data_IF_640493827286
#
_entry.id   IF_640493827286
#
_cell.length_a   1.000
_cell.length_b   1.000
_cell.length_c   1.000
_cell.angle_alpha   90.00
_cell.angle_beta   90.00
_cell.angle_gamma   90.00
#
_symmetry.space_group_name_H-M   'P 1'
#
loop_
_entity.id
_entity.type
_entity.pdbx_description
1 polymer ?
#
# COMPACT_ATOMS: atom_id res chain seq x y z
N UNK A 1 -10.21 20.42 -2.06
CA UNK A 1 -9.58 19.28 -2.90
C UNK A 1 -10.28 18.04 -2.88
N UNK A 2 -9.83 17.82 -3.86
CA UNK A 2 -10.80 15.73 -4.38
C UNK A 2 -10.63 15.05 -3.51
N UNK A 3 -11.01 14.41 -3.15
CA UNK A 3 -11.20 12.70 -2.66
C UNK A 3 -10.56 11.91 -3.66
N UNK A 4 -9.66 11.15 -3.09
CA UNK A 4 -9.45 10.16 -4.17
C UNK A 4 -10.54 8.70 -3.13
N UNK A 5 -10.15 8.58 -1.88
CA UNK A 5 -11.07 7.75 -1.57
C UNK A 5 -12.00 8.12 -0.25
N UNK A 6 -13.23 8.05 -0.35
CA UNK A 6 -14.04 8.28 0.20
C UNK A 6 -14.91 6.97 0.94
N UNK A 7 -14.69 6.77 2.26
CA UNK A 7 -14.84 5.70 3.02
C UNK A 7 -16.34 6.05 3.84
N UNK A 8 -17.55 4.81 3.96
CA UNK A 8 -18.93 5.66 4.97
C UNK A 8 -19.25 4.56 5.30
N UNK A 9 -19.46 4.61 6.42
CA UNK A 9 -19.79 3.56 7.62
C UNK A 9 -19.16 2.21 7.57
N UNK A 10 -17.92 2.13 7.13
CA UNK A 10 -17.01 1.02 6.81
C UNK A 10 -17.04 0.07 8.15
N UNK A 11 -17.86 -1.08 7.93
CA UNK A 11 -17.71 -1.93 9.06
C UNK A 11 -17.20 -3.50 8.10
N UNK A 12 -16.27 -4.19 9.35
CA UNK A 12 -15.66 -5.79 9.21
C UNK A 12 -16.29 -6.38 10.24
N UNK A 13 -16.61 -7.42 9.50
CA UNK A 13 -16.54 -8.45 11.09
C UNK A 13 -15.77 -9.83 10.05
N UNK A 14 -15.99 -10.82 11.17
CA UNK A 14 -15.12 -12.14 10.49
C UNK A 14 -16.33 -13.00 11.59
N UNK A 15 -16.26 -14.24 10.94
CA UNK A 15 -16.92 -15.62 11.77
C UNK A 15 -18.15 -15.35 11.40
N UNK A 16 -19.03 -16.36 11.90
CA UNK A 16 -20.59 -16.25 11.77
C UNK A 16 -21.54 -16.39 13.53
N UNK A 17 -22.85 -16.34 13.47
CA UNK A 17 -23.50 -16.31 14.64
C UNK A 17 -22.70 -15.86 16.13
N UNK A 18 -22.47 -16.78 17.17
CA UNK A 18 -21.66 -16.45 18.42
C UNK A 18 -20.39 -16.39 17.99
N UNK A 19 -19.76 -16.55 17.34
CA UNK A 19 -18.15 -16.16 17.20
C UNK A 19 -17.98 -15.02 16.11
N UNK A 20 -18.71 -14.19 16.36
CA UNK A 20 -18.62 -13.10 15.56
C UNK A 20 -17.47 -11.87 15.86
N UNK A 21 -16.19 -11.34 15.22
CA UNK A 21 -15.32 -10.79 15.81
C UNK A 21 -15.50 -9.58 15.14
N UNK A 22 -16.04 -8.63 15.40
CA UNK A 22 -16.25 -7.23 14.93
C UNK A 22 -14.84 -6.34 15.02
N UNK A 23 -14.42 -6.45 13.82
CA UNK A 23 -12.77 -5.73 13.92
C UNK A 23 -13.21 -4.14 12.68
N UNK A 24 -13.97 -4.00 12.20
CA UNK A 24 -14.20 -2.13 12.48
C UNK A 24 -15.65 -2.09 12.30
N UNK A 25 -15.89 -0.65 12.79
CA UNK A 25 -17.20 -0.26 13.64
C UNK A 25 -17.60 1.33 13.36
N UNK A 26 -18.11 1.27 11.96
CA UNK A 26 -18.44 2.40 11.19
C UNK A 26 -17.78 3.56 10.82
N UNK A 27 -16.64 2.97 10.15
CA UNK A 27 -15.34 3.97 10.06
C UNK A 27 -15.92 4.89 8.66
N UNK A 28 -15.98 6.50 9.17
CA UNK A 28 -16.16 7.72 7.89
C UNK A 28 -14.61 8.24 7.74
N UNK A 29 -14.38 8.51 6.72
CA UNK A 29 -13.25 8.73 6.52
C UNK A 29 -12.94 9.24 4.92
N UNK A 30 -12.22 10.49 5.03
CA UNK A 30 -11.66 10.98 3.57
C UNK A 30 -10.20 11.35 3.35
N UNK A 31 -9.62 10.32 1.93
CA UNK A 31 -8.27 10.86 1.51
C UNK A 31 -8.24 11.25 0.03
N UNK A 32 -7.79 12.48 0.92
CA UNK A 32 -7.27 13.46 -0.49
C UNK A 32 -6.22 13.20 -1.76
N UNK A 33 -6.93 13.40 -3.03
CA UNK A 33 -5.14 13.23 -3.84
C UNK A 33 -4.14 13.60 -3.72
N UNK A 34 -3.20 13.33 -3.44
CA UNK A 34 -1.58 13.35 -2.99
C UNK A 34 -1.30 13.63 -1.85
N UNK A 35 -2.13 13.20 -1.06
CA UNK A 35 -1.74 13.16 0.46
C UNK A 35 -1.01 11.92 1.17
N UNK A 36 -0.08 12.36 2.64
CA UNK A 36 0.32 11.29 3.09
C UNK A 36 -0.82 11.09 4.26
N UNK A 37 -1.35 9.99 4.54
CA UNK A 37 -1.82 9.66 5.94
C UNK A 37 -0.76 8.14 6.59
N UNK A 38 -0.56 8.71 7.94
CA UNK A 38 -0.40 7.74 8.78
C UNK A 38 -1.28 6.64 9.51
N UNK A 39 -1.30 5.62 9.48
CA UNK A 39 -2.60 5.02 9.98
C UNK A 39 -2.10 3.86 11.80
N UNK A 40 -2.60 4.68 12.77
CA UNK A 40 -1.78 4.56 14.05
C UNK A 40 -2.49 3.80 14.97
N UNK A 41 -2.09 3.09 15.89
CA UNK A 41 -3.04 2.28 17.14
C UNK A 41 -2.55 1.09 17.39
N UNK A 42 -3.05 0.70 18.57
CA UNK A 42 -2.22 -0.80 19.51
C UNK A 42 -2.79 -2.10 18.28
N UNK A 43 -2.15 -3.39 18.56
CA UNK A 43 -2.18 -3.86 17.86
C UNK A 43 -3.50 -4.77 18.09
N UNK A 44 -4.17 -5.30 17.03
CA UNK A 44 -5.26 -5.72 16.91
C UNK A 44 -6.83 -4.42 16.72
N UNK A 45 -6.32 -3.23 16.92
CA UNK A 45 -6.91 -2.08 16.41
C UNK A 45 -7.71 -2.13 14.94
N UNK A 46 -7.21 -3.09 14.14
CA UNK A 46 -7.83 -3.13 12.79
C UNK A 46 -7.07 -2.25 11.99
N UNK A 47 -6.44 -2.03 11.77
CA UNK A 47 -5.32 -1.40 11.13
C UNK A 47 -4.88 -2.28 9.85
N UNK A 48 -4.74 -3.43 9.59
CA UNK A 48 -4.23 -4.18 8.69
C UNK A 48 -5.56 -4.91 7.79
N UNK A 49 -6.72 -4.30 8.59
CA UNK A 49 -8.27 -5.15 8.17
C UNK A 49 -8.56 -3.74 7.66
N UNK A 50 -8.25 -2.34 7.67
CA UNK A 50 -8.97 -1.37 6.60
C UNK A 50 -8.35 -0.81 5.87
N UNK A 51 -6.77 -1.63 5.70
CA UNK A 51 -6.05 -1.29 4.84
C UNK A 51 -6.42 -2.19 3.90
N UNK A 52 -6.53 -3.35 4.59
CA UNK A 52 -6.94 -4.56 3.22
C UNK A 52 -8.25 -4.00 2.63
N UNK A 53 -9.49 -3.63 3.49
CA UNK A 53 -10.31 -2.89 2.58
C UNK A 53 -10.33 -1.72 1.57
N UNK A 54 -9.52 -1.04 2.41
CA UNK A 54 -9.09 0.28 0.98
C UNK A 54 -8.11 -0.58 0.11
N UNK A 55 -7.33 -1.08 -0.01
CA UNK A 55 -6.72 -1.75 -1.14
C UNK A 55 -7.83 -2.98 -2.14
N UNK A 56 -8.90 -3.21 -1.74
CA UNK A 56 -9.92 -3.95 -1.78
C UNK A 56 -9.28 -5.67 -2.00
N UNK A 57 -8.41 -5.94 -1.06
CA UNK A 57 -7.98 -7.41 -0.31
C UNK A 57 -9.12 -8.05 -0.33
N UNK A 58 -10.01 -7.46 0.72
CA UNK A 58 -10.98 -7.89 1.31
C UNK A 58 -12.41 -7.22 1.15
N UNK A 59 -13.60 -7.50 1.50
CA UNK A 59 -14.80 -6.83 1.33
C UNK A 59 -15.33 -6.81 2.84
N UNK A 60 -16.20 -5.23 2.74
CA UNK A 60 -16.88 -4.90 4.04
C UNK A 60 -17.49 -5.39 4.60
N UNK A 61 -18.28 -6.07 5.49
CA UNK A 61 -19.15 -6.56 5.54
C UNK A 61 -20.95 -5.44 5.47
N UNK A 62 -20.13 -4.26 6.10
CA UNK A 62 -21.16 -3.02 5.88
C UNK A 62 -20.79 -2.11 5.35
N UNK A 63 -21.50 -0.79 4.89
CA UNK A 63 -20.52 -0.01 4.47
C UNK A 63 -19.85 0.33 2.90
N UNK A 64 -19.55 1.31 2.43
CA UNK A 64 -18.65 1.57 1.05
C UNK A 64 -17.36 2.09 1.16
N UNK A 65 -16.72 1.66 0.21
CA UNK A 65 -15.30 2.77 0.09
C UNK A 65 -15.76 3.15 -1.66
N UNK A 66 -15.59 4.35 -1.78
CA UNK A 66 -15.08 5.07 -3.33
C UNK A 66 -14.06 5.37 -3.41
N UNK A 67 -13.61 4.99 -5.24
CA UNK A 67 -12.25 5.32 -5.25
C UNK A 67 -13.32 6.54 -6.32
N UNK A 68 -12.15 7.50 -6.33
CA UNK A 68 -12.50 8.94 -7.44
C UNK A 68 -14.39 8.70 -7.77
N UNK A 69 -15.27 8.87 -6.79
CA UNK A 69 -16.47 8.44 -6.41
C UNK A 69 -17.38 7.16 -7.11
N UNK A 70 -16.36 6.54 -7.29
CA UNK A 70 -17.07 5.00 -7.83
C UNK A 70 -17.18 4.03 -6.94
N UNK A 71 -17.83 3.46 -6.15
CA UNK A 71 -18.06 2.51 -5.17
C UNK A 71 -17.42 1.13 -5.75
N UNK A 72 -15.86 0.61 -4.97
CA UNK A 72 -15.02 -0.12 -5.35
C UNK A 72 -15.85 -1.51 -5.85
N UNK A 73 -16.54 -1.93 -4.24
CA UNK A 73 -17.32 -3.20 -4.13
C UNK A 73 -18.51 -3.11 -4.89
N UNK A 74 -19.09 -2.74 -5.95
CA UNK A 74 -19.94 -2.96 -6.94
C UNK A 74 -19.20 -3.31 -8.15
N UNK A 75 -17.64 -3.51 -8.19
CA UNK A 75 -17.44 -4.55 -9.30
C UNK A 75 -17.01 -5.81 -9.16
N UNK A 76 -17.02 -6.80 -10.34
CA UNK A 76 -17.29 -7.93 -9.89
C UNK A 76 -15.57 -8.25 -9.78
N UNK A 77 -15.02 -9.66 -9.09
CA UNK A 77 -13.59 -10.06 -8.58
C UNK A 77 -12.79 -9.97 -9.70
N UNK A 78 -12.98 -10.19 -11.27
CA UNK A 78 -11.84 -9.94 -12.19
C UNK A 78 -11.98 -8.50 -12.65
N UNK A 79 -12.75 -7.57 -12.42
CA UNK A 79 -13.23 -6.06 -12.46
C UNK A 79 -12.14 -5.53 -11.08
N UNK A 80 -12.35 -6.05 -9.97
CA UNK A 80 -12.07 -5.74 -9.01
C UNK A 80 -10.30 -6.06 -8.97
N UNK A 81 -9.86 -7.13 -9.38
CA UNK A 81 -8.38 -7.80 -9.56
C UNK A 81 -7.60 -6.79 -10.89
N UNK A 82 -8.25 -6.22 -11.77
CA UNK A 82 -8.03 -5.28 -12.45
C UNK A 82 -7.83 -3.87 -12.17
N UNK A 83 -8.61 -3.54 -11.19
CA UNK A 83 -8.16 -2.28 -10.25
C UNK A 83 -7.18 -2.08 -9.67
N UNK A 84 -7.02 -3.17 -8.71
CA UNK A 84 -6.26 -3.19 -7.86
C UNK A 84 -4.71 -3.27 -8.30
N UNK A 85 -4.41 -3.60 -9.53
CA UNK A 85 -3.16 -4.24 -10.34
C UNK A 85 -2.67 -2.40 -11.10
N UNK A 86 -3.99 -1.90 -11.14
CA UNK A 86 -3.75 -0.52 -11.98
C UNK A 86 -3.72 0.57 -10.74
N UNK A 87 -4.41 0.83 -9.81
CA UNK A 87 -4.85 1.80 -9.15
C UNK A 87 -4.16 1.64 -7.59
N UNK A 88 -3.49 0.91 -7.32
CA UNK A 88 -3.20 0.31 -5.99
C UNK A 88 -1.58 -0.44 -5.88
N UNK A 89 -0.72 0.30 -5.78
CA UNK A 89 0.54 -0.58 -4.72
C UNK A 89 -0.05 -0.67 -3.37
N UNK A 90 1.17 -1.82 -3.14
CA UNK A 90 0.72 -2.71 -2.04
C UNK A 90 2.42 -2.82 -1.51
N UNK A 91 3.13 -2.22 -0.58
CA UNK A 91 4.17 -2.67 0.18
C UNK A 91 3.42 -3.02 1.42
N UNK A 92 3.91 -4.67 2.07
CA UNK A 92 4.08 -5.20 3.34
C UNK A 92 5.35 -4.95 4.14
N UNK A 93 5.44 -5.46 5.34
CA UNK A 93 6.67 -5.66 5.95
C UNK A 93 7.46 -6.70 5.62
N UNK A 94 6.76 -8.02 5.16
CA UNK A 94 7.79 -8.91 4.78
C UNK A 94 7.36 -8.63 3.31
N UNK A 95 8.79 -8.43 2.23
CA UNK A 95 8.44 -7.90 0.65
C UNK A 95 7.83 -8.64 -0.17
N UNK A 96 7.74 -10.14 0.14
CA UNK A 96 6.90 -11.07 -0.83
C UNK A 96 7.16 -10.89 -2.18
N UNK A 97 8.77 -10.98 -1.95
CA UNK A 97 9.55 -10.95 -3.64
C UNK A 97 9.27 -12.55 -3.94
N UNK A 98 9.31 -12.87 -5.72
CA UNK A 98 9.34 -14.08 -5.61
C UNK A 98 10.63 -14.41 -5.70
N UNK A 99 11.29 -16.04 -5.36
CA UNK A 99 12.37 -15.72 -4.94
C UNK A 99 13.57 -16.12 -5.91
N UNK A 100 12.59 -16.87 -7.51
CA UNK A 100 13.29 -17.51 -8.47
C UNK A 100 13.48 -16.54 -9.50
N UNK A 101 12.56 -15.11 -9.58
CA UNK A 101 13.09 -14.11 -10.09
C UNK A 101 14.02 -13.07 -9.37
N UNK A 102 14.59 -12.10 -10.68
CA UNK A 102 15.40 -10.78 -10.06
C UNK A 102 14.53 -10.20 -10.36
N UNK A 103 15.32 -8.94 -9.38
CA UNK A 103 14.75 -7.69 -8.99
C UNK A 103 13.84 -7.16 -10.45
N UNK A 104 14.70 -7.23 -11.52
CA UNK A 104 13.77 -6.82 -12.86
C UNK A 104 12.34 -7.40 -12.91
N UNK A 105 12.42 -9.02 -12.78
CA UNK A 105 11.49 -9.76 -13.52
C UNK A 105 10.74 -9.64 -12.05
N UNK A 106 10.67 -9.34 -10.73
CA UNK A 106 9.85 -8.88 -9.89
C UNK A 106 9.09 -7.05 -10.28
N UNK A 107 9.87 -6.55 -10.66
CA UNK A 107 8.94 -5.34 -10.70
C UNK A 107 7.93 -5.17 -11.94
N UNK A 108 8.42 -6.21 -13.37
CA UNK A 108 7.96 -6.70 -14.36
C UNK A 108 6.67 -6.96 -14.02
N UNK A 109 6.13 -7.75 -13.04
CA UNK A 109 5.22 -8.59 -12.71
C UNK A 109 4.12 -7.90 -12.80
N UNK A 110 3.57 -6.66 -12.31
CA UNK A 110 2.27 -6.10 -12.16
C UNK A 110 1.95 -5.70 -13.96
N UNK A 111 3.00 -5.00 -14.64
CA UNK A 111 2.81 -4.69 -16.40
C UNK A 111 2.67 -5.85 -16.67
N UNK A 112 3.27 -7.21 -16.54
CA UNK A 112 2.64 -8.28 -17.18
C UNK A 112 1.26 -9.13 -16.88
N UNK A 113 1.33 -8.81 -16.08
CA UNK A 113 -0.36 -9.23 -15.44
C UNK A 113 -1.16 -8.27 -16.06
N UNK A 114 -1.14 -7.02 -16.38
CA UNK A 114 -1.77 -5.83 -16.92
C UNK A 114 -1.30 -6.50 -18.72
N UNK A 115 -1.22 -7.31 -18.86
CA UNK A 115 -0.60 -7.65 -20.38
C UNK A 115 0.13 -6.57 -21.23
N UNK A 116 0.77 -5.67 -20.64
CA UNK A 116 1.65 -5.03 -21.24
C UNK A 116 2.55 -5.57 -21.94
N UNK A 117 3.03 -5.71 -23.60
CA UNK A 117 3.83 -5.85 -23.56
C UNK A 117 5.62 -6.00 -23.19
N UNK A 118 6.37 -7.44 -23.25
CA UNK A 118 7.36 -7.57 -22.62
C UNK A 118 8.40 -6.20 -22.35
N UNK A 119 8.67 -6.12 -23.43
CA UNK A 119 9.83 -4.36 -23.74
C UNK A 119 9.18 -3.81 -23.09
N UNK A 120 7.60 -2.90 -22.86
CA UNK A 120 7.76 -1.88 -22.79
C UNK A 120 7.68 -2.13 -20.67
N UNK A 121 6.67 -3.32 -20.12
CA UNK A 121 7.55 -4.23 -18.48
C UNK A 121 8.50 -3.53 -18.48
N UNK A 122 9.32 -4.13 -19.16
CA UNK A 122 11.23 -4.28 -18.67
C UNK A 122 11.64 -2.88 -18.53
N UNK A 123 11.39 -1.62 -19.67
CA UNK A 123 11.43 -0.15 -20.08
C UNK A 123 11.23 0.04 -18.20
N UNK A 124 9.47 0.27 -18.16
CA UNK A 124 9.18 0.43 -17.01
C UNK A 124 9.62 0.21 -15.88
N UNK A 125 10.27 -1.25 -15.70
CA UNK A 125 10.37 -1.40 -14.16
C UNK A 125 12.30 -1.50 -14.42
N UNK A 126 12.84 -1.38 -15.41
CA UNK A 126 14.30 -0.33 -15.86
C UNK A 126 14.56 0.80 -15.00
N UNK A 127 13.46 1.28 -15.38
CA UNK A 127 13.42 3.40 -14.51
C UNK A 127 12.82 3.19 -13.27
N UNK A 128 11.61 2.40 -12.74
CA UNK A 128 11.69 2.25 -11.95
C UNK A 128 12.38 1.63 -10.50
N UNK A 129 13.43 0.65 -10.92
CA UNK A 129 14.65 0.41 -10.53
C UNK A 129 15.63 1.30 -9.90
N UNK A 130 15.89 2.09 -11.07
CA UNK A 130 16.66 3.40 -11.32
C UNK A 130 15.96 4.36 -10.11
N UNK A 131 14.57 4.76 -10.23
CA UNK A 131 14.12 5.81 -9.20
C UNK A 131 14.32 5.26 -7.37
N UNK A 132 14.49 4.26 -7.82
CA UNK A 132 14.43 3.69 -6.04
C UNK A 132 15.84 3.40 -5.68
N UNK A 133 17.35 3.37 -6.91
CA UNK A 133 19.03 3.20 -6.59
C UNK A 133 19.01 2.10 -6.29
N UNK A 134 18.25 1.21 -8.06
CA UNK A 134 19.01 -0.38 -8.09
C UNK A 134 18.90 -0.62 -9.35
N UNK A 135 19.94 0.51 -10.00
CA UNK A 135 19.56 0.07 -11.61
C UNK A 135 21.01 -0.85 -11.87
N UNK A 136 22.46 -0.78 -10.54
CA UNK A 136 23.29 -2.01 -10.75
C UNK A 136 22.73 -3.47 -10.24
N UNK A 137 21.92 -3.68 -9.63
CA UNK A 137 20.97 -4.45 -9.36
C UNK A 137 19.82 -5.47 -9.44
N UNK A 138 19.52 -5.04 -11.32
CA UNK A 138 18.94 -5.18 -11.63
C UNK A 138 18.92 -6.86 -12.24
N UNK A 139 19.56 -7.60 -12.27
CA UNK A 139 19.41 -9.21 -12.21
C UNK A 139 19.90 -9.90 -11.08
N UNK A 140 19.48 -8.99 -9.85
CA UNK A 140 19.91 -9.95 -8.79
C UNK A 140 18.62 -10.73 -8.28
N UNK A 141 18.79 -12.04 -7.76
CA UNK A 141 17.73 -12.15 -7.30
C UNK A 141 17.63 -11.76 -5.46
N UNK A 142 16.42 -11.92 -4.93
CA UNK A 142 16.15 -11.80 -3.93
C UNK A 142 16.99 -12.19 -2.39
N UNK A 143 17.73 -13.86 -2.68
CA UNK A 143 18.59 -13.85 -1.74
C UNK A 143 20.09 -13.41 -1.87
N UNK A 144 20.29 -12.72 -2.74
CA UNK A 144 21.54 -12.06 -3.30
C UNK A 144 21.46 -10.68 -2.54
N UNK A 145 20.49 -9.98 -2.17
CA UNK A 145 19.86 -8.40 -1.56
C UNK A 145 19.78 -8.39 -0.83
N UNK A 146 20.31 -7.59 0.09
CA UNK A 146 20.19 -6.57 1.40
C UNK A 146 18.93 -6.69 1.87
N UNK A 147 18.43 -6.71 3.12
CA UNK A 147 16.73 -6.64 3.54
C UNK A 147 16.46 -5.06 3.44
N UNK A 148 17.11 -3.99 2.82
CA UNK A 148 17.01 -2.99 2.65
C UNK A 148 16.51 -2.68 1.10
N UNK A 149 17.84 -3.26 -0.09
CA UNK A 149 17.47 -3.40 -1.47
C UNK A 149 16.15 -4.42 -1.64
N UNK A 150 15.83 -5.40 -0.81
CA UNK A 150 14.42 -6.03 -0.88
C UNK A 150 13.24 -5.44 -0.82
N UNK A 151 13.48 -4.27 0.49
CA UNK A 151 12.41 -3.72 0.39
C UNK A 151 12.02 -2.42 -1.05
N UNK A 152 13.39 -1.99 -1.21
CA UNK A 152 13.16 -0.60 -2.50
C UNK A 152 12.45 -1.58 -3.84
N UNK A 153 12.99 -3.20 -3.48
CA UNK A 153 12.56 -3.92 -4.96
C UNK A 153 10.85 -4.09 -4.85
N UNK A 154 10.63 -4.18 -3.42
CA UNK A 154 8.87 -4.46 -3.36
C UNK A 154 8.15 -3.20 -3.22
N UNK A 155 9.03 -1.65 -3.11
CA UNK A 155 8.45 -0.53 -3.30
C UNK A 155 8.10 -0.23 -5.00
N UNK A 156 9.40 -0.49 -5.59
CA UNK A 156 9.29 -0.36 -6.97
C UNK A 156 8.33 -1.00 -7.71
N UNK A 157 8.32 -2.56 -7.28
CA UNK A 157 7.00 -3.39 -7.99
C UNK A 157 5.67 -2.89 -7.71
N UNK A 158 5.21 -2.19 -6.29
CA UNK A 158 4.12 -1.62 -6.09
C UNK A 158 4.08 -0.26 -7.04
N UNK A 159 4.82 0.67 -7.60
CA UNK A 159 4.87 1.66 -7.95
C UNK A 159 4.67 1.30 -9.46
N UNK A 160 5.27 0.12 -10.30
CA UNK A 160 5.45 -0.28 -11.45
C UNK A 160 4.39 0.35 -12.41
N UNK A 161 3.66 0.50 -11.90
CA UNK A 161 2.36 0.71 -13.39
C UNK A 161 1.41 2.14 -12.69
N UNK A 162 2.39 3.19 -12.13
CA UNK A 162 2.41 3.99 -11.37
C UNK A 162 0.66 4.17 -10.80
N UNK A 163 0.63 3.76 -9.37
CA UNK A 163 -0.98 3.89 -8.82
C UNK A 163 -0.82 5.30 -8.44
N UNK A 164 -2.89 5.39 -8.15
CA UNK A 164 -2.56 6.73 -7.50
C UNK A 164 -2.54 6.66 -6.00
N UNK A 165 -2.82 5.19 -5.60
CA UNK A 165 -2.26 4.75 -3.85
C UNK A 165 -1.81 4.20 -3.68
N UNK A 166 -0.68 4.26 -2.93
CA UNK A 166 0.46 3.77 -2.03
C UNK A 166 -0.26 3.13 -0.99
N UNK A 167 -0.37 1.49 -0.64
CA UNK A 167 -1.13 1.04 0.99
C UNK A 167 0.67 0.99 1.54
N UNK A 168 0.99 0.83 2.58
CA UNK A 168 2.50 0.52 3.10
C UNK A 168 2.00 0.44 4.87
N UNK A 169 1.87 -0.63 4.71
CA UNK A 169 2.26 -1.89 5.96
C UNK A 169 3.20 -2.20 6.92
N UNK A 170 4.04 -1.25 7.57
CA UNK A 170 5.01 -1.58 8.44
C UNK A 170 6.05 -1.64 7.21
N UNK A 171 6.80 -0.75 6.41
CA UNK A 171 7.47 -0.60 5.38
C UNK A 171 8.65 -0.62 5.66
N UNK A 172 9.06 -0.79 7.04
CA UNK A 172 10.26 -0.49 7.54
C UNK A 172 10.43 -1.39 8.34
N UNK A 173 9.47 -2.03 9.20
CA UNK A 173 9.21 -2.58 10.55
C UNK A 173 10.57 -3.66 10.54
N UNK A 174 10.94 -4.32 9.85
CA UNK A 174 12.23 -5.05 9.71
C UNK A 174 13.16 -4.98 9.36
N UNK A 175 13.65 -3.56 9.63
CA UNK A 175 14.87 -2.93 9.08
C UNK A 175 15.30 -2.43 10.31
N UNK A 176 16.92 -1.86 10.01
CA UNK A 176 17.78 -0.84 10.84
C UNK A 176 17.02 0.29 10.67
N UNK A 177 17.61 1.42 11.89
CA UNK A 177 17.45 2.55 11.71
C UNK A 177 17.42 3.07 11.06
N UNK A 178 19.19 3.35 10.20
CA UNK A 178 19.74 4.25 9.15
C UNK A 178 18.75 3.72 7.77
N UNK A 179 18.56 2.04 7.67
CA UNK A 179 17.71 1.70 6.57
C UNK A 179 16.32 1.75 6.07
N UNK A 180 16.11 2.30 7.28
CA UNK A 180 14.44 3.00 7.52
C UNK A 180 14.29 4.39 7.15
N UNK A 181 14.92 5.19 8.15
CA UNK A 181 15.38 6.40 7.45
C UNK A 181 15.21 6.87 5.83
N UNK A 182 16.22 6.15 5.36
CA UNK A 182 16.66 6.12 3.98
C UNK A 182 15.68 6.03 3.19
N UNK A 183 14.67 4.88 3.63
CA UNK A 183 13.38 4.33 2.64
C UNK A 183 12.41 5.28 2.86
N UNK A 184 12.28 6.14 4.20
CA UNK A 184 11.32 7.03 4.35
C UNK A 184 11.46 8.48 3.81
N UNK A 185 12.68 8.55 3.36
CA UNK A 185 13.32 9.46 2.75
C UNK A 185 12.86 9.55 1.23
N UNK A 186 13.36 8.49 0.54
CA UNK A 186 12.68 7.78 -0.79
C UNK A 186 11.35 8.05 -1.16
N UNK A 187 10.60 7.37 0.27
CA UNK A 187 9.00 7.68 -0.42
C UNK A 187 8.36 8.99 -0.38
N UNK A 188 9.16 9.73 1.00
CA UNK A 188 8.53 10.93 0.69
C UNK A 188 8.83 11.79 -0.97
N UNK A 189 10.69 11.70 -1.47
CA UNK A 189 10.58 11.95 -2.53
C UNK A 189 9.54 11.15 -3.85
N UNK A 190 9.38 9.97 -3.69
CA UNK A 190 7.92 9.35 -4.50
C UNK A 190 7.15 9.89 -4.49
N UNK A 191 6.29 10.28 -3.37
CA UNK A 191 5.30 10.56 -3.22
C UNK A 191 4.97 11.69 -4.14
N UNK A 192 5.92 12.99 -3.91
CA UNK A 192 5.91 14.47 -4.24
C UNK A 192 6.24 14.21 -5.95
N UNK A 193 7.08 13.50 -6.44
CA UNK A 193 7.58 13.03 -7.54
C UNK A 193 6.40 12.92 -8.76
N UNK A 194 6.01 11.99 -7.64
CA UNK A 194 4.23 11.12 -8.49
C UNK A 194 3.40 11.29 -8.48
N UNK A 195 2.87 12.27 -7.02
CA UNK A 195 1.99 12.94 -6.60
C UNK A 195 0.53 11.58 -6.22
N UNK A 196 1.64 10.86 -5.79
CA UNK A 196 0.88 10.11 -5.15
C UNK A 196 0.27 9.77 -3.70
N UNK A 197 -1.10 9.41 -3.41
CA UNK A 197 -1.76 9.53 -2.01
C UNK A 197 -0.71 8.19 -1.55
N UNK A 198 -0.39 8.26 -0.02
CA UNK A 198 -0.31 7.58 0.60
C UNK A 198 -0.55 6.96 1.93
N UNK A 199 -0.87 5.84 2.43
CA UNK A 199 -1.25 5.69 3.35
C UNK A 199 -0.37 4.39 4.07
N UNK A 200 -0.15 4.66 5.14
CA UNK A 200 1.27 4.08 6.07
C UNK A 200 0.41 3.49 7.22
N UNK A 201 0.16 2.11 7.61
CA UNK A 201 0.29 1.70 8.79
C UNK A 201 1.94 1.41 9.42
N UNK A 202 1.68 3.01 10.87
CA UNK A 202 2.73 2.04 11.37
C UNK A 202 3.00 2.85 12.55
N UNK A 203 3.92 1.84 13.55
CA UNK A 203 3.65 1.87 14.94
C UNK A 203 5.17 3.05 15.21
N UNK A 204 5.78 3.47 14.32
CA UNK A 204 7.01 4.65 14.24
C UNK A 204 6.26 6.28 14.09
N UNK A 205 6.45 6.43 15.79
CA UNK A 205 6.18 7.51 16.00
C UNK A 205 6.64 9.01 14.76
N UNK A 206 7.98 8.77 14.82
CA UNK A 206 9.09 9.98 13.66
C UNK A 206 8.21 9.84 12.60
N UNK A 207 7.94 8.86 12.14
CA UNK A 207 7.61 8.48 10.55
C UNK A 207 6.00 9.17 10.57
N UNK A 208 5.16 9.13 11.72
CA UNK A 208 3.50 9.24 11.32
C UNK A 208 3.83 10.68 11.33
N UNK A 209 4.81 11.59 12.64
CA UNK A 209 4.51 12.55 12.60
C UNK A 209 5.27 13.18 11.02
N UNK A 210 5.95 12.62 10.19
CA UNK A 210 6.13 13.35 9.31
C UNK A 210 5.17 13.25 8.34
N UNK A 211 4.38 12.47 8.14
CA UNK A 211 2.85 12.66 7.20
C UNK A 211 1.67 13.74 7.54
N UNK A 212 1.57 13.75 6.46
CA UNK A 212 0.32 15.19 6.60
C UNK A 212 -0.72 15.38 7.34
N UNK A 213 -1.39 13.71 7.49
CA UNK A 213 -2.30 13.22 8.47
C UNK A 213 -2.21 12.32 9.57
N UNK A 214 -2.46 12.10 10.81
CA UNK A 214 -2.42 10.60 11.22
C UNK A 214 -3.43 10.38 11.74
N UNK A 215 -3.93 9.52 11.25
CA UNK A 215 -5.24 8.57 11.72
C UNK A 215 -5.26 8.00 12.98
N UNK A 216 -5.44 7.73 14.46
CA UNK A 216 -5.64 6.87 15.36
C UNK A 216 -6.87 5.96 15.34
N UNK A 217 -6.43 4.58 14.93
CA UNK A 217 -7.43 3.73 15.07
C UNK A 217 -7.29 2.67 16.71
N UNK A 218 -8.54 2.81 17.33
CA UNK A 218 -9.03 2.08 18.13
C UNK A 218 -10.16 1.47 18.50
N UNK A 219 -10.13 0.43 19.19
CA UNK A 219 -11.11 -0.88 18.81
C UNK A 219 -12.10 -0.87 17.74
N UNK A 220 -11.26 -0.94 16.55
CA UNK A 220 -12.45 -0.73 15.37
C UNK A 220 -12.91 0.76 14.88
N UNK A 221 -12.59 1.59 15.67
CA UNK A 221 -13.19 3.22 14.74
C UNK A 221 -12.17 3.98 14.79
N UNK A 222 -12.25 5.01 14.23
CA UNK A 222 -11.18 6.19 14.20
C UNK A 222 -11.74 7.19 15.36
N UNK A 223 -10.67 7.25 16.11
CA UNK A 223 -10.44 8.24 17.71
C UNK A 223 -10.70 9.42 17.99
N UNK A 224 -9.41 9.84 16.79
CA UNK A 224 -8.55 10.95 16.54
C UNK A 224 -8.56 11.06 14.85
N UNK A 225 -8.42 12.07 14.32
CA UNK A 225 -7.57 12.71 13.18
C UNK A 225 -6.52 13.56 13.76
N UNK A 226 -5.63 14.14 13.17
CA UNK A 226 -4.36 14.94 13.54
C UNK A 226 -3.40 15.31 12.13
#
# INVERSE_FOLDING_TARGET
MSNLLEIRDLSKSYGSGANTLNVLNGIDLDLAIGTTTALVGASGAGKSTLMHLLGALDRPTAGSVSFRGENIFKKNERQLAAFRNRSIGFVFQFHHLLPEFTALENVMMPALIARVPRGDAMTMAQSMLQDVGLGERMTHRPGELSGGEQQRVAIARALALEPELLLADEPTGNLDMKTSDSIHAMLAELQVKKKLTLVIVTHNERLAAAMGTTIHLLDGKIEKTT
#
